data_IF_273019048230
#
_entry.id   IF_273019048230
#
_cell.length_a   1.000
_cell.length_b   1.000
_cell.length_c   1.000
_cell.angle_alpha   90.00
_cell.angle_beta   90.00
_cell.angle_gamma   90.00
#
_symmetry.space_group_name_H-M   'P 1'
#
loop_
_entity.id
_entity.type
_entity.pdbx_description
1 polymer ?
#
# COMPACT_ATOMS: atom_id res chain seq x y z
N UNK A 1 6.14 -5.37 5.37
CA UNK A 1 7.07 -6.49 4.72
C UNK A 1 5.99 -7.35 3.62
N UNK A 2 6.82 -8.24 3.09
CA UNK A 2 6.00 -9.06 1.95
C UNK A 2 5.76 -10.51 2.39
N UNK A 3 4.13 -10.84 2.32
CA UNK A 3 3.77 -12.05 2.92
C UNK A 3 2.68 -12.68 1.46
N UNK A 4 3.55 -12.78 0.92
CA UNK A 4 2.66 -13.80 -0.23
C UNK A 4 2.06 -15.31 0.09
N UNK A 5 2.52 -15.68 1.45
CA UNK A 5 1.78 -17.26 1.66
C UNK A 5 0.42 -16.50 2.29
N UNK A 6 0.21 -15.73 2.81
CA UNK A 6 -1.03 -14.94 3.63
C UNK A 6 -2.21 -14.41 2.94
N UNK A 7 -1.35 -14.28 1.21
CA UNK A 7 -2.18 -13.03 0.23
C UNK A 7 -2.69 -14.68 -0.35
N UNK A 8 -2.04 -15.68 -0.96
CA UNK A 8 -2.39 -16.94 -1.46
C UNK A 8 -3.24 -17.78 -0.39
N UNK A 9 -3.26 -17.83 1.17
CA UNK A 9 -4.10 -18.14 2.08
C UNK A 9 -5.70 -17.72 1.63
N UNK A 10 -5.96 -15.75 1.63
CA UNK A 10 -6.71 -15.37 1.38
C UNK A 10 -7.65 -15.55 0.07
N UNK A 11 -6.96 -15.57 -0.72
CA UNK A 11 -7.79 -16.17 -2.38
C UNK A 11 -7.84 -17.67 -2.50
N UNK A 12 -7.37 -18.28 -1.88
CA UNK A 12 -7.62 -19.79 -1.73
C UNK A 12 -9.12 -19.70 -0.67
N UNK A 13 -9.46 -18.72 -0.04
CA UNK A 13 -10.45 -18.89 0.96
C UNK A 13 -10.49 -19.45 1.88
N UNK A 14 -8.98 -20.00 2.56
CA UNK A 14 -7.84 -20.62 3.73
C UNK A 14 -7.99 -19.15 5.12
N UNK A 15 -8.22 -17.85 4.27
CA UNK A 15 -8.80 -17.04 5.59
C UNK A 15 -9.74 -16.11 4.84
N UNK A 16 -10.25 -15.29 5.71
CA UNK A 16 -11.95 -14.55 5.47
C UNK A 16 -11.25 -13.35 5.27
N UNK A 17 -9.98 -12.87 5.95
CA UNK A 17 -9.44 -11.13 5.73
C UNK A 17 -8.30 -11.16 4.71
N UNK A 18 -8.03 -10.26 4.26
CA UNK A 18 -7.31 -10.19 3.06
C UNK A 18 -6.30 -9.50 4.37
N UNK A 19 -4.61 -9.87 4.24
CA UNK A 19 -3.75 -8.85 5.32
C UNK A 19 -3.31 -7.72 5.34
N UNK A 20 -4.13 -6.93 6.66
CA UNK A 20 -3.89 -5.92 6.84
C UNK A 20 -2.69 -4.77 6.15
N UNK A 21 -2.44 -4.17 5.50
CA UNK A 21 -1.43 -3.45 5.51
C UNK A 21 -1.30 -2.85 6.29
N UNK A 22 0.33 -2.10 6.62
CA UNK A 22 1.17 -1.14 7.68
C UNK A 22 0.59 0.34 7.41
N UNK A 23 -0.25 0.49 8.17
CA UNK A 23 -0.43 1.99 7.53
C UNK A 23 0.42 3.21 8.60
N UNK A 24 1.00 4.34 8.30
CA UNK A 24 1.57 4.96 8.59
C UNK A 24 0.84 5.78 10.02
N UNK A 25 1.93 5.83 10.69
CA UNK A 25 1.03 6.33 12.34
C UNK A 25 1.36 8.15 12.20
N UNK A 26 1.80 8.39 11.24
CA UNK A 26 2.48 10.18 10.88
C UNK A 26 2.58 10.56 9.61
N UNK A 27 2.71 11.78 9.36
CA UNK A 27 3.07 12.26 7.81
C UNK A 27 4.48 11.72 7.97
N UNK A 28 5.68 12.22 8.80
CA UNK A 28 7.16 12.08 8.95
C UNK A 28 7.33 10.71 8.96
N UNK A 29 6.27 9.76 9.54
CA UNK A 29 6.56 8.11 9.51
C UNK A 29 6.33 7.90 8.04
N UNK A 30 5.43 8.07 7.18
CA UNK A 30 5.36 8.03 6.14
C UNK A 30 6.02 8.13 4.94
N UNK A 31 6.60 9.19 5.03
CA UNK A 31 8.05 9.58 4.09
C UNK A 31 9.38 9.33 4.68
N UNK A 32 9.51 8.92 5.77
CA UNK A 32 11.26 8.31 6.44
C UNK A 32 10.83 7.08 5.63
N UNK A 33 9.35 6.05 5.97
CA UNK A 33 9.71 5.10 4.92
C UNK A 33 9.60 4.82 3.05
N UNK A 34 9.68 5.92 2.82
CA UNK A 34 9.79 6.24 1.30
C UNK A 34 11.40 6.06 1.41
N UNK A 35 11.72 7.44 2.28
CA UNK A 35 13.57 7.69 1.90
C UNK A 35 14.24 6.50 2.29
N UNK A 36 13.89 5.02 2.92
CA UNK A 36 14.07 3.73 3.64
C UNK A 36 14.19 2.80 2.55
N UNK A 37 12.91 2.82 1.69
CA UNK A 37 12.47 2.45 0.37
C UNK A 37 13.66 2.90 -0.97
N UNK A 38 13.56 4.02 -1.04
CA UNK A 38 14.65 4.58 -1.93
C UNK A 38 15.93 3.97 -1.76
N UNK A 39 16.70 4.47 -0.40
CA UNK A 39 17.50 3.86 -0.03
C UNK A 39 18.29 2.14 -0.37
N UNK A 40 16.91 1.43 -0.16
CA UNK A 40 16.70 0.09 -0.47
C UNK A 40 17.13 -0.13 -1.98
N UNK A 41 16.49 0.30 -2.72
CA UNK A 41 16.30 0.30 -4.28
C UNK A 41 18.15 0.73 -4.87
N UNK A 42 18.05 1.74 -4.05
CA UNK A 42 19.60 2.06 -4.82
C UNK A 42 20.68 1.21 -4.29
N UNK A 43 20.72 0.37 -2.66
CA UNK A 43 21.53 -0.77 -2.83
C UNK A 43 21.84 -1.34 -3.41
N UNK A 44 20.36 -2.22 -3.90
CA UNK A 44 20.24 -3.53 -4.75
C UNK A 44 20.77 -2.84 -6.27
N UNK A 45 20.55 -1.82 -6.85
CA UNK A 45 20.58 -1.56 -7.90
C UNK A 45 22.44 -1.57 -8.04
N UNK A 46 23.21 -0.84 -7.54
CA UNK A 46 24.65 -0.67 -7.02
C UNK A 46 24.77 -2.19 -6.88
N UNK A 47 24.54 -2.76 -6.30
CA UNK A 47 24.90 -4.43 -6.23
C UNK A 47 24.35 -5.34 -7.24
N UNK A 48 23.75 -4.66 -8.25
CA UNK A 48 23.42 -5.67 -9.50
C UNK A 48 22.48 -6.81 -8.94
N UNK A 49 22.01 -6.82 -7.24
CA UNK A 49 21.06 -7.51 -6.65
C UNK A 49 19.70 -7.20 -7.24
N UNK A 50 18.47 -8.35 -6.96
CA UNK A 50 17.20 -7.93 -7.17
C UNK A 50 16.53 -7.29 -6.26
N UNK A 51 15.87 -6.06 -6.53
CA UNK A 51 14.78 -5.45 -6.18
C UNK A 51 13.42 -6.46 -5.00
N UNK A 52 14.01 -6.15 -3.68
CA UNK A 52 12.96 -7.34 -2.96
C UNK A 52 11.88 -7.63 -3.89
N UNK A 53 11.33 -8.72 -3.76
CA UNK A 53 10.30 -10.06 -4.38
C UNK A 53 10.02 -10.89 -3.67
N UNK A 54 8.98 -11.28 -3.88
CA UNK A 54 8.68 -12.80 -2.79
C UNK A 54 7.64 -13.19 -3.99
N UNK A 55 7.59 -14.61 -3.42
CA UNK A 55 6.29 -15.52 -4.07
C UNK A 55 5.81 -16.51 -3.37
N UNK A 56 4.37 -17.17 -3.46
CA UNK A 56 3.73 -18.37 -2.93
C UNK A 56 2.94 -19.05 -3.99
N UNK A 57 2.92 -20.30 -3.79
CA UNK A 57 2.28 -20.76 -5.14
C UNK A 57 1.79 -22.22 -4.19
N UNK A 58 0.41 -22.99 -4.91
CA UNK A 58 -0.08 -24.32 -4.60
C UNK A 58 -1.75 -24.44 -4.81
N UNK A 59 -1.92 -25.07 -5.57
CA UNK A 59 -3.53 -25.62 -5.91
C UNK A 59 -4.01 -24.63 -7.22
N UNK A 60 -2.95 -24.65 -7.78
CA UNK A 60 -2.92 -23.72 -9.27
C UNK A 60 -3.22 -22.10 -8.79
N UNK A 61 -2.78 -21.65 -7.73
CA UNK A 61 -2.80 -20.34 -7.31
C UNK A 61 -0.94 -20.09 -7.27
N UNK A 62 -0.96 -18.67 -7.88
CA UNK A 62 0.39 -17.95 -7.58
C UNK A 62 0.25 -17.08 -7.59
N UNK A 63 1.36 -16.30 -6.13
CA UNK A 63 0.82 -14.96 -5.72
C UNK A 63 2.19 -14.41 -5.94
N UNK A 64 2.22 -13.42 -6.40
CA UNK A 64 4.24 -12.35 -6.34
C UNK A 64 3.62 -11.23 -5.79
N UNK A 65 4.96 -10.42 -4.97
CA UNK A 65 4.65 -9.51 -4.08
C UNK A 65 6.26 -8.70 -4.64
N UNK A 66 6.09 -7.50 -4.59
CA UNK A 66 7.33 -6.43 -4.72
C UNK A 66 6.94 -5.17 -3.90
N UNK A 67 7.78 -4.84 -3.54
CA UNK A 67 7.73 -3.47 -3.35
C UNK A 67 7.61 -2.37 -4.20
N UNK A 68 7.20 -1.33 -3.49
CA UNK A 68 6.87 -0.32 -4.57
C UNK A 68 6.82 1.24 -3.98
N UNK A 69 7.48 2.73 -4.34
CA UNK A 69 7.05 3.41 -2.96
C UNK A 69 6.41 3.91 -1.94
N UNK A 70 5.23 3.24 -2.47
CA UNK A 70 3.60 3.21 -1.75
C UNK A 70 3.54 2.44 -0.83
N UNK A 71 4.29 0.87 -1.33
CA UNK A 71 4.07 -0.32 -0.24
C UNK A 71 4.15 -1.40 -1.50
N UNK A 72 3.58 -2.60 -0.65
CA UNK A 72 3.55 -3.57 -1.49
C UNK A 72 2.48 -3.69 -2.09
N UNK A 73 3.11 -4.57 -3.50
CA UNK A 73 1.74 -4.56 -4.61
C UNK A 73 1.90 -6.09 -4.75
N UNK A 74 0.83 -6.33 -4.56
CA UNK A 74 0.42 -7.98 -4.97
C UNK A 74 -0.63 -8.31 -6.26
N UNK A 75 0.31 -9.08 -6.88
CA UNK A 75 -0.26 -10.14 -8.22
C UNK A 75 -0.71 -11.14 -7.59
N UNK A 76 -1.71 -11.63 -8.10
CA UNK A 76 -2.21 -13.14 -7.99
C UNK A 76 -2.89 -13.84 -9.35
N UNK A 77 -2.68 -14.77 -9.69
CA UNK A 77 -3.26 -16.30 -10.89
C UNK A 77 -3.86 -17.27 -10.10
N UNK A 78 -5.14 -17.63 -10.89
CA UNK A 78 -5.43 -19.40 -10.47
C UNK A 78 -5.65 -19.14 -12.13
N UNK A 79 -4.76 -20.42 -12.33
CA UNK A 79 -4.14 -21.55 -13.20
C UNK A 79 -4.94 -23.15 -13.12
N UNK A 80 -5.75 -22.49 -14.19
CA UNK A 80 -6.45 -24.32 -14.53
C UNK A 80 -6.61 -24.56 -15.79
N UNK A 81 -6.32 -25.31 -16.18
CA UNK A 81 -5.89 -26.32 -17.77
C UNK A 81 -5.10 -25.44 -18.45
N UNK A 82 -3.89 -25.11 -18.17
CA UNK A 82 -3.07 -24.56 -18.17
C UNK A 82 -3.76 -22.89 -18.88
N UNK A 83 -4.65 -22.36 -18.45
CA UNK A 83 -5.27 -21.17 -18.59
C UNK A 83 -5.64 -20.23 -17.37
N UNK A 84 -5.34 -19.35 -17.17
CA UNK A 84 -5.54 -18.12 -16.41
C UNK A 84 -6.63 -17.95 -16.35
N UNK A 85 -7.39 -18.33 -15.04
CA UNK A 85 -8.94 -18.43 -15.28
C UNK A 85 -9.35 -17.56 -14.29
N UNK A 86 -8.56 -17.15 -13.16
CA UNK A 86 -8.54 -15.64 -12.43
C UNK A 86 -7.12 -15.08 -12.30
N UNK A 87 -7.24 -13.77 -12.32
CA UNK A 87 -6.30 -12.90 -12.09
C UNK A 87 -6.61 -11.57 -10.76
N UNK A 88 -6.29 -11.17 -10.00
CA UNK A 88 -6.51 -10.60 -8.75
C UNK A 88 -5.07 -9.61 -8.91
N UNK A 89 -5.22 -8.09 -8.27
CA UNK A 89 -4.08 -7.04 -7.75
C UNK A 89 -4.42 -6.42 -6.70
N UNK A 90 -3.68 -6.24 -6.14
CA UNK A 90 -3.97 -5.41 -4.58
C UNK A 90 -2.79 -4.31 -4.97
N UNK A 91 -3.24 -3.36 -5.00
CA UNK A 91 -2.31 -2.03 -5.29
C UNK A 91 -2.40 -1.56 -3.84
N UNK A 92 -0.74 -1.13 -3.51
CA UNK A 92 -0.82 -0.14 -2.14
C UNK A 92 -1.84 0.86 -1.99
N UNK A 93 -2.08 1.34 -2.91
CA UNK A 93 -3.22 2.48 -3.26
C UNK A 93 -5.17 2.13 -2.43
N UNK A 94 -5.24 0.94 -3.05
CA UNK A 94 -6.06 0.04 -2.47
C UNK A 94 -6.17 -0.14 -1.32
N UNK A 95 -5.20 -0.42 -0.48
CA UNK A 95 -5.06 -0.65 1.23
C UNK A 95 -5.29 0.75 1.60
N UNK A 96 -4.83 1.49 1.11
CA UNK A 96 -4.79 3.27 1.62
C UNK A 96 -5.83 3.96 1.99
N UNK A 97 -6.46 3.87 1.00
CA UNK A 97 -7.77 4.66 0.56
C UNK A 97 -9.09 3.57 0.31
N UNK A 98 -8.81 2.17 1.06
CA UNK A 98 -10.12 1.18 0.81
C UNK A 98 -11.38 1.90 1.65
N UNK A 99 -10.49 2.89 2.88
CA UNK A 99 -11.41 3.62 3.63
C UNK A 99 -10.99 4.97 4.14
N UNK A 100 -11.27 5.64 4.78
CA UNK A 100 -11.00 7.11 5.39
C UNK A 100 -9.85 6.74 6.32
N UNK A 101 -9.54 5.98 6.78
CA UNK A 101 -8.72 5.38 8.02
C UNK A 101 -7.39 5.52 7.96
N UNK A 102 -6.51 5.55 6.51
CA UNK A 102 -5.27 6.14 7.22
C UNK A 102 -5.36 7.52 6.95
N UNK A 103 -6.12 8.37 6.49
CA UNK A 103 -6.49 9.70 6.21
C UNK A 103 -6.80 9.94 7.82
N UNK A 104 -7.31 9.54 8.36
CA UNK A 104 -7.72 10.00 9.62
C UNK A 104 -6.88 9.81 10.14
N UNK A 105 -5.98 8.31 10.75
CA UNK A 105 -5.27 8.37 11.44
C UNK A 105 -3.97 9.14 11.90
N UNK A 106 -3.93 9.87 10.58
CA UNK A 106 -2.84 11.56 10.15
C UNK A 106 -3.05 12.74 10.67
N UNK A 107 -4.68 12.55 10.61
CA UNK A 107 -5.35 14.03 11.31
C UNK A 107 -5.95 13.92 12.63
N UNK A 108 -5.82 12.87 13.01
CA UNK A 108 -7.36 12.51 14.39
C UNK A 108 -6.17 13.26 15.23
N UNK A 109 -7.20 14.27 15.98
CA UNK A 109 -7.19 14.87 16.99
C UNK A 109 -6.26 16.40 16.88
N UNK A 110 -5.65 16.28 15.41
CA UNK A 110 -5.35 17.94 15.17
C UNK A 110 -6.01 19.58 15.21
N UNK A 111 -5.24 20.17 15.92
CA UNK A 111 -6.20 21.47 16.00
C UNK A 111 -5.28 22.68 14.61
N UNK A 112 -6.13 23.24 14.30
CA UNK A 112 -5.24 24.05 13.63
C UNK A 112 -6.38 25.80 13.56
N UNK A 113 -5.02 27.02 13.56
CA UNK A 113 -5.61 27.85 13.61
C UNK A 113 -6.19 28.78 12.92
N UNK A 114 -6.54 27.99 11.97
CA UNK A 114 -7.18 28.55 10.68
C UNK A 114 -7.45 26.78 9.36
N UNK A 115 -8.58 27.47 8.46
CA UNK A 115 -8.72 26.72 7.34
C UNK A 115 -7.97 26.82 6.36
N UNK A 116 -7.07 27.76 5.97
CA UNK A 116 -5.71 27.91 5.06
C UNK A 116 -4.77 26.90 5.77
N UNK A 117 -4.42 26.83 7.33
CA UNK A 117 -3.23 25.80 8.09
C UNK A 117 -4.22 24.21 7.71
N UNK A 118 -5.20 24.12 8.02
CA UNK A 118 -6.09 22.77 8.14
C UNK A 118 -5.96 22.29 7.14
N UNK A 119 -6.22 23.01 5.50
CA UNK A 119 -6.07 22.48 4.36
C UNK A 119 -4.29 22.39 3.63
N UNK A 120 -3.76 22.65 4.70
CA UNK A 120 -1.83 22.80 4.84
C UNK A 120 -1.97 21.28 4.87
N UNK A 121 -2.42 21.04 6.10
CA UNK A 121 -1.87 19.69 7.08
C UNK A 121 -2.61 18.67 6.25
N UNK A 122 -3.98 18.92 5.77
CA UNK A 122 -4.94 17.77 4.69
C UNK A 122 -4.02 17.46 3.52
N UNK A 123 -3.11 18.74 3.09
CA UNK A 123 -2.45 18.43 1.73
C UNK A 123 -1.21 17.36 2.09
N UNK A 124 -0.60 18.38 3.09
CA UNK A 124 0.35 17.10 3.65
C UNK A 124 0.17 15.74 3.75
N UNK A 125 -0.82 15.41 4.33
CA UNK A 125 -1.21 14.31 4.53
C UNK A 125 -1.78 12.96 3.22
N UNK A 126 -2.30 14.06 2.25
CA UNK A 126 -2.22 13.38 1.40
C UNK A 126 -1.51 12.69 0.75
N UNK A 127 -0.25 13.93 0.47
CA UNK A 127 0.73 13.91 0.06
C UNK A 127 1.59 12.79 0.37
N UNK A 128 1.56 12.65 1.89
CA UNK A 128 2.41 11.04 2.42
C UNK A 128 1.93 10.36 2.28
N UNK A 129 0.74 9.83 1.88
CA UNK A 129 -0.13 8.62 1.33
C UNK A 129 -0.21 8.79 0.17
N UNK A 130 0.62 9.53 -0.83
CA UNK A 130 0.62 9.45 -2.04
C UNK A 130 0.14 8.73 -3.38
N UNK A 131 -1.31 9.08 -3.31
CA UNK A 131 -2.10 8.75 -4.46
C UNK A 131 -1.74 8.58 -5.95
N UNK A 132 -2.17 7.83 -6.39
CA UNK A 132 -1.76 7.70 -7.58
C UNK A 132 -2.67 8.01 -8.88
N UNK A 133 -3.76 8.78 -8.44
CA UNK A 133 -5.06 9.33 -9.07
C UNK A 133 -4.82 10.85 -8.76
N UNK A 134 -5.34 11.63 -9.29
CA UNK A 134 -6.15 12.80 -8.99
C UNK A 134 -7.08 13.21 -7.92
N UNK A 135 -6.88 14.00 -7.46
CA UNK A 135 -7.79 13.90 -6.00
C UNK A 135 -8.29 15.46 -5.50
N UNK A 136 -9.00 16.13 -5.05
CA UNK A 136 -9.70 17.14 -4.89
C UNK A 136 -9.58 17.76 -3.16
N UNK A 137 -9.37 18.57 -2.75
CA UNK A 137 -9.52 19.03 -1.07
C UNK A 137 -10.78 19.62 -1.00
N UNK A 138 -11.69 19.76 -0.38
CA UNK A 138 -12.78 20.10 0.07
C UNK A 138 -12.45 20.11 1.61
N UNK A 139 -12.97 21.40 2.13
CA UNK A 139 -13.51 21.69 3.79
C UNK A 139 -14.47 21.98 3.60
N UNK A 140 -14.96 21.19 4.84
CA UNK A 140 -16.88 21.91 5.12
C UNK A 140 -16.88 22.27 6.72
N UNK A 141 -17.44 23.40 6.61
CA UNK A 141 -17.59 23.27 8.31
C UNK A 141 -18.84 22.61 8.75
N UNK A 142 -17.68 22.64 10.08
CA UNK A 142 -18.54 21.34 11.43
C UNK A 142 -19.69 22.04 11.77
#
# INVERSE_FOLDING_TARGET
MLAPEAWLGYWQGTADQPPVPVRPASVAAAYRRRLVEAEVAAAALAAGAPYPVAAAGGDGWGVGQTLTARGVLTHAAHVAEGRIVSYKIWAPTDALFADAGALTALLAGQQHASPAAARQALNAAVLALDPCLPYTLELQDA
#
